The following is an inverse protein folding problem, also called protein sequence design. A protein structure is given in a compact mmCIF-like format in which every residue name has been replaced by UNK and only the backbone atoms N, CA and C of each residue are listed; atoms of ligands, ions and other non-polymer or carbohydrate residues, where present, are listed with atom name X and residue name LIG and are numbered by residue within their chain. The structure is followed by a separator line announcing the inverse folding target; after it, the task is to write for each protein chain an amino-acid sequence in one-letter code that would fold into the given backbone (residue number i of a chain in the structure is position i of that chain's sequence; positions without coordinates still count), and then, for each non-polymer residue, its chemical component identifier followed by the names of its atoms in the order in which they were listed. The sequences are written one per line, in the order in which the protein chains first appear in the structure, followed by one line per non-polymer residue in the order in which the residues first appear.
data_IF_700071890833
#
_entry.id   IF_700071890833
#
_cell.length_a   1.000
_cell.length_b   1.000
_cell.length_c   1.000
_cell.angle_alpha   90.00
_cell.angle_beta   90.00
_cell.angle_gamma   90.00
#
_symmetry.space_group_name_H-M   'P 1'
#
loop_
_entity.id
_entity.type
_entity.pdbx_description
1 polymer ?
#
# COMPACT_ATOMS: atom_id res chain seq x y z
N UNK A 1 -3.90 -17.35 2.11
CA UNK A 1 -2.95 -17.30 3.34
C UNK A 1 -3.29 -17.18 4.34
N UNK A 2 -2.26 -17.50 5.12
CA UNK A 2 -2.47 -17.81 6.51
C UNK A 2 -0.36 -17.16 6.81
N UNK A 3 -0.34 -16.89 8.34
CA UNK A 3 0.61 -16.26 8.65
C UNK A 3 1.54 -17.09 9.25
N UNK A 4 0.28 -18.50 9.88
CA UNK A 4 1.61 -19.75 10.66
C UNK A 4 3.00 -20.09 9.69
N UNK A 5 3.04 -19.91 8.44
CA UNK A 5 4.47 -19.85 7.65
C UNK A 5 5.99 -19.01 8.11
N UNK A 6 5.03 -18.09 8.98
CA UNK A 6 6.19 -16.97 9.22
C UNK A 6 6.97 -17.35 10.64
N UNK A 7 6.23 -18.16 11.36
CA UNK A 7 6.87 -18.39 12.41
C UNK A 7 8.23 -19.50 12.38
N UNK A 8 8.84 -19.92 10.71
CA UNK A 8 9.78 -20.53 10.76
C UNK A 8 10.68 -19.03 9.94
N UNK A 9 11.80 -19.91 10.18
CA UNK A 9 12.89 -18.73 9.37
C UNK A 9 12.73 -19.10 8.00
N UNK A 10 12.27 -18.05 6.96
CA UNK A 10 12.66 -17.79 5.86
C UNK A 10 13.51 -16.60 5.56
N UNK A 11 14.08 -16.73 4.20
CA UNK A 11 14.94 -15.44 3.48
C UNK A 11 14.36 -14.42 2.92
N UNK A 12 14.51 -13.21 3.16
CA UNK A 12 14.22 -12.32 2.55
C UNK A 12 14.09 -12.72 1.24
N UNK A 13 14.87 -12.73 0.72
CA UNK A 13 15.01 -12.78 -0.87
C UNK A 13 14.09 -14.20 -1.70
N UNK A 14 13.66 -14.79 -0.77
CA UNK A 14 12.80 -16.13 -1.78
C UNK A 14 11.21 -15.22 -2.18
N UNK A 15 11.23 -14.55 -2.78
CA UNK A 15 9.91 -13.57 -3.26
C UNK A 15 9.26 -14.80 -3.77
N UNK A 16 9.26 -16.19 -4.32
CA UNK A 16 8.50 -17.30 -4.91
C UNK A 16 7.65 -17.43 -3.02
N UNK A 17 7.85 -17.47 -1.86
CA UNK A 17 7.52 -17.20 -0.79
C UNK A 17 6.39 -16.29 -0.65
N UNK A 18 7.27 -14.85 -0.57
CA UNK A 18 6.40 -13.81 -0.07
C UNK A 18 4.96 -13.56 -1.15
N UNK A 19 5.35 -13.75 -2.58
CA UNK A 19 3.98 -13.20 -3.41
C UNK A 19 3.18 -14.21 -3.36
N UNK A 20 3.06 -15.28 -2.53
CA UNK A 20 1.58 -16.26 -1.93
C UNK A 20 0.30 -14.93 -1.19
N UNK A 21 1.14 -14.07 -0.46
CA UNK A 21 0.24 -13.28 0.58
C UNK A 21 -0.29 -11.78 -0.84
N UNK A 22 -0.08 -12.24 -1.82
CA UNK A 22 -1.04 -11.16 -2.62
C UNK A 22 -0.94 -11.57 -4.44
N UNK A 23 -0.41 -12.85 -4.40
CA UNK A 23 -0.97 -13.46 -6.16
C UNK A 23 -1.89 -13.85 -6.54
N UNK A 24 -2.82 -13.84 -5.43
CA UNK A 24 -4.17 -14.77 -5.68
C UNK A 24 -4.95 -13.64 -5.95
N UNK A 25 -5.43 -13.63 -7.32
CA UNK A 25 -6.16 -12.62 -8.11
C UNK A 25 -7.66 -12.73 -7.36
N UNK A 26 -8.32 -13.79 -5.92
CA UNK A 26 -9.58 -14.06 -6.22
C UNK A 26 -9.36 -13.84 -4.39
N UNK A 27 -9.01 -13.65 -3.90
CA UNK A 27 -8.91 -12.95 -2.44
C UNK A 27 -9.46 -11.66 -2.03
N UNK A 28 -10.67 -12.23 -1.14
CA UNK A 28 -11.24 -10.78 -1.05
C UNK A 28 -10.75 -10.27 0.26
N UNK A 29 -11.53 -9.45 0.98
CA UNK A 29 -11.09 -9.07 2.44
C UNK A 29 -11.69 -9.80 3.09
N UNK A 30 -12.71 -10.57 3.34
CA UNK A 30 -13.28 -11.62 4.04
C UNK A 30 -12.03 -12.83 4.11
N UNK A 31 -11.92 -13.00 2.96
CA UNK A 31 -11.02 -14.31 3.14
C UNK A 31 -9.67 -13.52 4.07
N UNK A 32 -9.06 -12.41 3.85
CA UNK A 32 -7.87 -11.74 4.14
C UNK A 32 -8.27 -12.14 6.21
N UNK A 33 -9.73 -11.57 6.32
CA UNK A 33 -10.07 -11.60 8.17
C UNK A 33 -10.10 -13.00 8.35
N UNK A 34 -10.83 -13.90 7.27
CA UNK A 34 -10.87 -15.14 7.87
C UNK A 34 -9.22 -16.50 8.13
N UNK A 35 -8.65 -16.28 7.18
CA UNK A 35 -7.26 -16.94 7.23
C UNK A 35 -5.72 -15.93 7.78
N UNK A 36 -5.76 -14.57 7.92
CA UNK A 36 -4.97 -14.21 9.05
C UNK A 36 -5.83 -14.08 10.44
N UNK A 37 -5.75 -14.47 11.29
CA UNK A 37 -6.80 -14.50 13.11
C UNK A 37 -5.48 -13.65 13.77
N UNK A 38 -6.25 -13.08 14.17
CA UNK A 38 -5.69 -11.88 15.12
C UNK A 38 -4.81 -12.60 16.11
N UNK A 39 -4.79 -13.72 16.80
CA UNK A 39 -3.73 -14.70 17.47
C UNK A 39 -2.82 -14.88 16.67
N UNK A 40 -2.73 -15.15 15.64
CA UNK A 40 -1.68 -15.46 14.14
C UNK A 40 -0.40 -14.26 14.37
N UNK A 41 -0.94 -13.15 14.09
CA UNK A 41 -0.79 -12.02 13.79
C UNK A 41 0.32 -11.51 15.17
N UNK A 42 -0.41 -11.85 16.33
CA UNK A 42 0.61 -11.12 17.65
C UNK A 42 1.71 -12.64 17.79
N UNK A 43 1.42 -14.10 17.77
CA UNK A 43 2.41 -14.97 17.50
C UNK A 43 3.74 -14.34 16.70
N UNK A 44 3.55 -14.23 15.55
CA UNK A 44 4.10 -13.49 15.12
C UNK A 44 4.91 -12.73 15.22
N UNK A 45 4.57 -11.78 15.62
CA UNK A 45 4.94 -10.18 15.81
C UNK A 45 6.28 -10.55 17.19
N UNK A 46 5.81 -11.38 18.23
CA UNK A 46 6.32 -12.28 19.49
C UNK A 46 7.68 -13.01 19.22
N UNK A 47 6.86 -14.04 18.72
CA UNK A 47 8.05 -15.14 17.81
C UNK A 47 8.97 -15.44 16.81
N UNK A 48 8.33 -14.33 15.71
CA UNK A 48 9.39 -14.43 14.56
C UNK A 48 9.05 -12.35 13.85
N UNK A 49 9.37 -11.05 14.57
CA UNK A 49 9.75 -9.94 14.41
C UNK A 49 10.10 -9.79 12.84
N UNK A 50 11.43 -10.64 12.30
CA UNK A 50 11.94 -9.87 11.74
C UNK A 50 11.32 -10.69 10.32
N UNK A 51 10.51 -11.64 10.48
CA UNK A 51 9.62 -12.21 9.33
C UNK A 51 8.01 -11.07 8.88
N UNK A 52 8.14 -10.71 10.32
CA UNK A 52 6.55 -9.55 9.94
C UNK A 52 7.50 -8.06 9.36
N UNK A 53 8.09 -8.28 9.86
CA UNK A 53 9.01 -6.78 9.42
C UNK A 53 8.90 -6.86 7.94
N UNK A 54 9.88 -8.18 7.55
CA UNK A 54 9.66 -8.09 5.87
C UNK A 54 8.88 -8.27 5.20
N UNK A 55 7.51 -8.47 5.79
CA UNK A 55 6.40 -8.87 5.09
C UNK A 55 5.72 -7.57 4.58
N UNK A 56 5.88 -6.56 5.83
CA UNK A 56 5.02 -5.41 5.66
C UNK A 56 6.32 -4.54 4.74
N UNK A 57 7.47 -4.56 4.54
CA UNK A 57 8.58 -4.21 3.88
C UNK A 57 7.91 -4.62 2.36
N UNK A 58 7.46 -5.57 1.65
CA UNK A 58 7.90 -6.25 1.23
C UNK A 58 6.33 -6.08 0.71
N UNK A 59 4.95 -5.86 1.34
CA UNK A 59 3.53 -5.50 1.20
C UNK A 59 3.93 -4.00 0.69
N UNK A 60 4.33 -2.99 1.06
CA UNK A 60 4.64 -1.84 0.90
C UNK A 60 5.63 -1.05 -0.70
N UNK A 61 6.12 -2.00 -0.70
CA UNK A 61 7.45 -1.80 -1.79
C UNK A 61 6.20 -2.65 -3.27
N UNK A 62 5.50 -3.52 -2.88
CA UNK A 62 4.31 -3.47 -4.24
C UNK A 62 3.08 -2.49 -4.15
N UNK A 63 3.13 -1.80 -3.03
CA UNK A 63 2.01 -0.62 -3.12
C UNK A 63 2.70 0.41 -3.75
N UNK A 64 4.10 0.64 -3.72
CA UNK A 64 4.84 1.61 -4.20
C UNK A 64 5.15 1.47 -5.75
N UNK A 65 5.28 0.15 -6.07
CA UNK A 65 5.26 0.01 -7.49
C UNK A 65 4.25 0.44 -8.32
N UNK A 66 2.81 -0.63 -7.41
CA UNK A 66 2.00 -0.21 -8.16
C UNK A 66 1.78 1.10 -8.45
N UNK A 67 1.66 2.30 -7.21
CA UNK A 67 1.66 3.70 -7.87
C UNK A 67 2.37 4.49 -9.11
N UNK A 68 4.04 3.73 -8.76
CA UNK A 68 5.02 4.75 -9.72
C UNK A 68 4.30 3.81 -11.23
N UNK A 69 3.56 2.52 -11.15
CA UNK A 69 3.17 1.98 -12.75
C UNK A 69 2.30 2.33 -13.16
N UNK A 70 0.83 2.88 -12.43
CA UNK A 70 -0.15 3.35 -12.79
C UNK A 70 -1.04 2.09 -12.43
N UNK A 71 -1.02 0.86 -12.23
CA UNK A 71 -1.74 -0.32 -12.04
C UNK A 71 -2.16 -0.09 -13.66
N UNK A 72 -1.04 -0.46 -14.87
CA UNK A 72 -1.53 -1.16 -15.48
C UNK A 72 -2.15 -2.56 -16.48
N UNK A 73 -2.28 -3.20 -15.26
CA UNK A 73 -2.75 -4.99 -15.30
C UNK A 73 -4.17 -4.94 -14.44
N UNK A 74 -4.98 -5.73 -14.90
CA UNK A 74 -5.68 -6.14 -13.37
C UNK A 74 -4.73 -7.15 -12.39
N UNK A 75 -3.94 -7.77 -13.14
CA UNK A 75 -3.22 -8.50 -11.62
C UNK A 75 -2.25 -7.64 -10.59
N UNK A 76 -2.09 -6.24 -11.34
CA UNK A 76 -1.38 -5.50 -10.32
C UNK A 76 -1.94 -4.51 -9.43
N UNK A 77 -3.80 -4.51 -9.86
CA UNK A 77 -4.43 -3.73 -9.38
C UNK A 77 -4.72 -4.98 -8.47
N UNK A 78 -5.03 -5.91 -8.53
CA UNK A 78 -5.44 -7.36 -7.28
C UNK A 78 -4.17 -7.39 -6.81
N UNK A 79 -3.10 -7.63 -6.66
CA UNK A 79 -1.90 -7.43 -5.93
C UNK A 79 -2.10 -6.15 -5.10
N UNK A 80 -1.96 -5.08 -5.10
CA UNK A 80 -2.39 -3.84 -4.82
C UNK A 80 -3.38 -3.72 -3.92
N UNK A 81 -4.93 -4.47 -4.23
CA UNK A 81 -5.45 -4.37 -3.35
C UNK A 81 -5.45 -5.53 -2.17
N UNK A 82 -5.14 -6.24 -2.48
CA UNK A 82 -4.46 -7.42 -2.01
C UNK A 82 -3.69 -7.27 -0.46
N UNK A 83 -2.34 -6.55 -0.84
CA UNK A 83 -1.60 -6.11 0.33
C UNK A 83 -2.09 -4.85 0.56
N UNK A 84 -2.85 -4.08 0.36
CA UNK A 84 -3.86 -2.67 1.29
C UNK A 84 -4.45 -3.60 1.94
N UNK A 85 -5.46 -4.75 1.87
CA UNK A 85 -5.97 -5.48 2.95
C UNK A 85 -5.41 -5.98 3.62
N UNK A 86 -3.69 -6.62 3.32
CA UNK A 86 -3.16 -7.52 4.49
C UNK A 86 -2.66 -6.52 5.31
N UNK A 87 -2.25 -5.55 4.99
CA UNK A 87 -1.75 -4.00 5.74
C UNK A 87 -2.63 -3.40 6.58
N UNK A 88 -4.31 -3.69 5.98
CA UNK A 88 -5.03 -2.69 7.21
C UNK A 88 -5.53 -3.99 8.09
N UNK A 89 -4.84 -5.07 7.70
CA UNK A 89 -5.31 -6.27 8.88
C UNK A 89 -4.37 -6.24 9.58
N UNK A 90 -3.06 -6.03 9.45
CA UNK A 90 -2.01 -6.39 10.52
C UNK A 90 -1.62 -5.35 11.32
N UNK A 91 -1.64 -4.08 10.43
CA UNK A 91 -0.93 -2.94 11.41
C UNK A 91 -2.08 -2.47 12.87
N UNK A 92 -3.04 -2.58 13.07
CA UNK A 92 -3.95 -2.45 14.24
C UNK A 92 -2.85 -3.54 15.41
N UNK A 93 -2.62 -4.63 15.09
CA UNK A 93 -1.89 -5.19 15.83
C UNK A 93 -0.58 -5.37 16.26
N UNK A 94 0.46 -4.18 14.98
CA UNK A 94 1.66 -3.68 15.28
C UNK A 94 1.98 -2.64 16.09
N UNK A 95 0.66 -2.37 15.96
CA UNK A 95 0.79 -0.71 17.05
C UNK A 95 0.11 -1.18 18.31
N UNK A 96 0.04 -2.18 18.70
CA UNK A 96 0.14 -2.48 19.93
C UNK A 96 1.00 -2.70 21.07
N UNK A 97 2.21 -2.97 20.12
CA UNK A 97 3.50 -2.81 21.04
C UNK A 97 4.81 -1.78 20.12
N UNK A 98 4.72 -1.05 20.86
CA UNK A 98 5.21 0.40 21.21
C UNK A 98 6.67 0.11 20.73
N UNK A 99 7.51 -0.79 20.54
CA UNK A 99 8.79 -1.49 20.11
C UNK A 99 8.55 -0.78 18.53
N UNK A 100 7.32 -1.62 17.89
CA UNK A 100 7.32 -1.74 16.54
C UNK A 100 7.22 -0.05 16.07
N UNK A 101 6.95 0.69 16.42
CA UNK A 101 7.18 2.35 16.14
C UNK A 101 8.36 2.79 15.71
N UNK A 102 9.72 2.30 16.15
CA UNK A 102 10.68 2.99 15.68
C UNK A 102 11.13 1.95 14.32
N UNK A 103 10.54 0.93 14.15
CA UNK A 103 10.21 0.22 13.15
C UNK A 103 9.71 1.16 11.76
N UNK A 104 8.45 1.46 12.28
CA UNK A 104 7.78 2.59 10.74
C UNK A 104 8.34 3.58 10.62
N UNK A 105 9.27 4.53 11.18
CA UNK A 105 9.68 5.68 11.24
C UNK A 105 10.85 5.91 11.19
N UNK A 106 11.45 4.54 11.22
CA UNK A 106 13.20 4.38 11.05
C UNK A 106 13.76 4.68 9.92
N UNK A 107 14.69 4.79 9.67
CA UNK A 107 15.42 4.41 8.11
C UNK A 107 16.30 3.58 8.38
N UNK A 108 15.90 2.78 7.48
CA UNK A 108 16.63 1.24 7.54
C UNK A 108 18.34 1.48 6.27
N UNK A 109 19.54 2.03 7.25
CA UNK A 109 20.88 2.05 5.81
C UNK A 109 20.62 0.70 4.95
N UNK A 110 20.65 1.25 4.03
CA UNK A 110 20.84 0.48 2.56
C UNK A 110 19.66 0.19 2.05
N UNK A 111 18.22 0.49 2.26
CA UNK A 111 17.15 0.03 1.60
C UNK A 111 17.01 1.41 0.50
N UNK A 112 18.00 2.55 0.16
CA UNK A 112 17.55 3.22 -1.15
C UNK A 112 18.32 2.59 -2.06
N UNK A 113 19.51 2.17 -2.05
CA UNK A 113 20.55 1.16 -3.09
C UNK A 113 20.04 0.50 -3.83
N UNK A 114 18.55 0.08 -4.53
CA UNK A 114 17.96 -0.32 -5.16
C UNK A 114 17.29 -0.09 -6.05
N UNK A 115 17.07 1.13 -6.06
CA UNK A 115 16.32 1.99 -7.39
C UNK A 115 16.93 3.37 -8.08
N UNK A 116 17.56 3.99 -7.72
CA UNK A 116 17.92 5.12 -8.33
C UNK A 116 19.46 5.99 -8.52
N UNK A 117 20.30 5.42 -9.39
CA UNK A 117 21.90 6.08 -9.64
C UNK A 117 21.09 7.37 -10.22
N UNK A 118 20.42 8.11 -9.13
CA UNK A 118 20.67 9.80 -9.64
C UNK A 118 22.07 10.07 -8.71
N UNK A 119 22.90 11.20 -10.06
CA UNK A 119 24.49 11.73 -9.78
C UNK A 119 24.54 13.14 -9.22
N UNK A 120 23.55 12.75 -7.97
CA UNK A 120 23.28 14.35 -6.98
C UNK A 120 23.77 13.74 -5.29
N UNK A 121 25.14 13.75 -4.90
CA UNK A 121 25.28 13.86 -3.63
C UNK A 121 24.51 14.27 -2.69
N UNK A 122 23.25 14.47 -2.41
CA UNK A 122 22.68 14.45 -1.06
C UNK A 122 22.52 13.15 -0.86
N UNK A 123 22.55 12.73 0.95
CA UNK A 123 22.52 11.98 1.72
C UNK A 123 20.75 11.18 1.44
N UNK A 124 21.27 10.22 0.76
CA UNK A 124 20.30 8.85 0.36
C UNK A 124 19.90 8.81 2.15
N UNK A 125 19.30 9.41 2.80
CA UNK A 125 18.65 9.20 4.53
C UNK A 125 17.25 8.16 3.74
N UNK A 126 17.95 6.91 3.85
CA UNK A 126 16.48 5.95 3.28
C UNK A 126 15.47 6.16 4.04
N UNK A 127 14.51 6.33 3.26
CA UNK A 127 12.95 6.88 3.35
C UNK A 127 12.53 6.15 4.21
N UNK A 128 11.68 6.39 5.70
CA UNK A 128 11.19 5.41 6.59
C UNK A 128 9.84 4.94 5.93
N UNK A 129 9.59 3.84 6.03
CA UNK A 129 8.49 2.41 5.78
C UNK A 129 7.13 3.45 5.95
N UNK A 130 7.08 4.31 6.84
CA UNK A 130 5.89 4.88 6.92
C UNK A 130 5.66 6.00 6.14
N UNK A 131 7.06 7.15 5.41
CA UNK A 131 6.38 7.73 4.78
C UNK A 131 6.62 7.15 3.37
N UNK A 132 6.68 6.13 3.00
CA UNK A 132 6.64 5.48 1.59
C UNK A 132 5.50 4.63 1.21
N UNK A 133 4.64 3.95 2.63
CA UNK A 133 3.04 3.70 3.01
C UNK A 133 2.70 4.27 2.28
N UNK A 134 2.64 6.05 3.06
CA UNK A 134 1.34 7.11 3.38
C UNK A 134 1.84 7.68 1.49
N UNK A 135 2.73 7.83 0.87
CA UNK A 135 3.11 8.66 -0.10
C UNK A 135 2.35 7.36 -1.24
N UNK A 136 2.93 6.29 -1.40
CA UNK A 136 2.18 5.08 -2.09
C UNK A 136 0.48 5.00 -2.45
N UNK A 137 0.10 5.45 -0.47
CA UNK A 137 -1.56 5.11 -0.90
C UNK A 137 -2.13 6.10 -1.52
N UNK A 138 -1.13 7.74 -0.73
CA UNK A 138 -1.57 8.71 -1.70
C UNK A 138 -1.74 8.91 -3.18
N UNK A 139 -0.57 8.28 -3.64
CA UNK A 139 -0.58 7.88 -5.29
C UNK A 139 -1.61 7.78 -5.77
N UNK A 140 -2.19 6.65 -5.14
CA UNK A 140 -2.76 5.19 -5.27
C UNK A 140 -4.09 5.76 -5.59
N UNK A 141 -4.87 6.50 -4.52
CA UNK A 141 -5.89 7.25 -4.12
C UNK A 141 -6.41 8.20 -5.72
N UNK A 142 -4.96 8.87 -6.19
CA UNK A 142 -5.57 9.81 -7.12
C UNK A 142 -4.79 9.06 -8.89
N UNK A 143 -4.89 7.76 -8.23
CA UNK A 143 -4.14 6.96 -9.80
C UNK A 143 -5.18 6.68 -10.96
N UNK A 144 -4.98 7.07 -12.08
CA UNK A 144 -5.98 7.14 -13.22
C UNK A 144 -6.29 5.30 -14.03
N UNK A 145 -7.42 5.27 -14.14
CA UNK A 145 -8.22 3.73 -14.48
C UNK A 145 -7.92 3.09 -13.55
N UNK A 146 -7.33 3.15 -11.97
CA UNK A 146 -7.64 2.78 -10.84
C UNK A 146 -8.66 3.39 -9.75
N UNK A 147 -8.40 4.31 -9.56
CA UNK A 147 -9.34 5.17 -8.55
C UNK A 147 -9.51 6.39 -9.01
N UNK A 148 -9.01 7.31 -10.56
CA UNK A 148 -9.55 8.30 -11.03
C UNK A 148 -10.09 7.70 -12.32
N UNK A 149 -10.66 8.79 -12.96
CA UNK A 149 -11.05 8.73 -14.58
C UNK A 149 -10.17 8.85 -15.31
N UNK A 150 -9.46 8.47 -16.42
CA UNK A 150 -8.70 9.39 -17.37
C UNK A 150 -9.71 9.73 -18.16
N UNK A 151 -9.23 10.82 -18.76
CA UNK A 151 -10.28 11.74 -20.11
C UNK A 151 -9.17 11.80 -21.67
N UNK A 152 -8.48 10.56 -21.50
CA UNK A 152 -8.26 10.10 -22.74
C UNK A 152 -8.79 9.62 -23.45
N UNK A 153 -9.38 10.78 -23.99
CA UNK A 153 -10.26 10.26 -25.78
C UNK A 153 -9.14 9.64 -26.36
N UNK A 154 -9.66 8.59 -27.27
CA UNK A 154 -9.00 7.83 -28.32
C UNK A 154 -8.43 9.24 -29.50
N UNK A 155 -7.87 9.93 -29.34
CA UNK A 155 -6.93 10.90 -29.88
C UNK A 155 -5.42 10.50 -30.07
N UNK A 156 -5.17 10.23 -31.08
CA UNK A 156 -3.64 9.36 -31.76
C UNK A 156 -2.27 10.36 -30.80
N UNK A 157 -1.32 9.38 -30.61
CA UNK A 157 -0.81 9.95 -29.58
C UNK A 157 0.26 10.75 -30.32
N UNK A 158 0.17 12.04 -29.76
CA UNK A 158 1.03 13.12 -30.36
C UNK A 158 1.81 13.22 -29.21
N UNK A 159 3.30 13.58 -28.82
CA UNK A 159 4.21 13.19 -28.04
C UNK A 159 4.42 14.57 -27.15
N UNK A 160 3.50 15.48 -27.43
CA UNK A 160 2.95 16.41 -26.46
C UNK A 160 1.97 16.77 -25.55
N UNK A 161 1.15 15.80 -25.43
CA UNK A 161 0.32 15.95 -24.50
C UNK A 161 0.01 14.90 -23.05
N UNK A 162 1.86 14.57 -23.14
CA UNK A 162 1.74 14.39 -21.43
C UNK A 162 2.13 14.86 -20.55
N UNK A 163 2.34 16.61 -20.60
CA UNK A 163 2.48 17.36 -19.72
C UNK A 163 1.10 18.35 -19.49
N UNK A 164 -0.24 18.27 -20.20
CA UNK A 164 -1.31 18.82 -19.61
C UNK A 164 -2.32 17.73 -18.77
N UNK A 165 -2.14 16.74 -18.05
CA UNK A 165 -3.07 16.32 -16.77
C UNK A 165 -3.77 17.32 -16.44
N UNK A 166 -5.18 17.72 -16.89
CA UNK A 166 -5.89 19.08 -16.22
C UNK A 166 -6.06 17.97 -14.90
N UNK A 167 -5.90 19.51 -13.95
CA UNK A 167 -6.10 19.21 -12.08
C UNK A 167 -7.45 18.55 -12.20
N UNK A 168 -8.62 18.65 -13.13
CA UNK A 168 -10.24 18.29 -13.37
C UNK A 168 -9.96 16.56 -13.26
N UNK A 169 -8.82 15.72 -13.92
CA UNK A 169 -8.60 14.30 -13.29
C UNK A 169 -9.17 13.80 -12.52
N UNK A 170 -8.03 14.31 -11.18
CA UNK A 170 -8.18 14.13 -10.06
C UNK A 170 -9.28 14.14 -8.97
N UNK A 171 -10.34 14.76 -9.46
CA UNK A 171 -11.24 15.06 -8.85
C UNK A 171 -12.30 14.02 -8.85
N UNK A 172 -12.94 13.62 -7.44
CA UNK A 172 -13.63 12.34 -7.10
C UNK A 172 -14.92 12.58 -7.36
N UNK A 173 -15.47 13.86 -6.89
CA UNK A 173 -16.30 14.35 -7.01
C UNK A 173 -16.56 16.38 -6.54
N UNK A 174 -18.08 16.42 -7.80
CA UNK A 174 -18.36 18.01 -7.37
C UNK A 174 -18.25 19.07 -6.43
N UNK A 175 -17.74 19.99 -6.66
CA UNK A 175 -17.55 20.78 -5.46
C UNK A 175 -17.42 22.47 -5.21
N UNK A 176 -16.52 23.16 -5.01
CA UNK A 176 -15.88 24.62 -5.03
C UNK A 176 -15.28 24.58 -6.38
N UNK A 177 -15.36 24.79 -6.77
CA UNK A 177 -14.47 25.09 -8.64
C UNK A 177 -14.87 23.64 -9.66
N UNK A 178 -15.66 23.50 -9.05
CA UNK A 178 -15.98 22.41 -10.33
C UNK A 178 -17.20 21.47 -10.18
N UNK A 179 -18.17 22.12 -11.17
CA UNK A 179 -19.52 21.46 -11.13
C UNK A 179 -20.23 20.69 -11.69
N UNK A 180 -19.40 19.56 -12.35
CA UNK A 180 -20.01 18.10 -12.64
C UNK A 180 -18.91 17.25 -11.72
N UNK A 181 -20.04 15.82 -11.40
CA UNK A 181 -19.15 14.96 -10.40
C UNK A 181 -18.53 14.36 -11.99
N UNK A 182 -17.65 13.77 -11.99
CA UNK A 182 -17.13 12.41 -13.06
C UNK A 182 -18.23 11.41 -12.90
N UNK A 183 -18.01 10.52 -14.18
CA UNK A 183 -19.20 9.12 -14.22
C UNK A 183 -19.05 8.57 -12.62
N UNK A 184 -20.22 7.87 -12.14
CA UNK A 184 -20.33 6.76 -11.26
C UNK A 184 -19.90 5.68 -11.77
N UNK A 185 -18.24 5.23 -10.77
CA UNK A 185 -17.70 3.79 -11.34
C UNK A 185 -17.32 2.85 -9.90
N UNK A 186 -18.25 2.16 -9.76
CA UNK A 186 -18.19 1.56 -8.97
C UNK A 186 -17.59 0.46 -8.34
N UNK A 187 -16.43 0.62 -9.33
CA UNK A 187 -14.71 -0.31 -8.86
C UNK A 187 -13.65 0.51 -8.25
N UNK A 188 -13.91 2.09 -8.92
CA UNK A 188 -12.93 2.93 -8.22
C UNK A 188 -13.32 3.25 -6.99
N UNK A 189 -14.74 3.01 -6.58
CA UNK A 189 -15.43 3.29 -5.38
C UNK A 189 -14.74 2.38 -4.26
N UNK A 190 -15.02 0.79 -4.74
CA UNK A 190 -14.09 0.06 -3.99
C UNK A 190 -12.98 0.55 -3.73
N UNK A 191 -12.19 0.82 -4.69
CA UNK A 191 -10.70 0.55 -4.41
C UNK A 191 -10.20 1.77 -3.81
N UNK A 192 -10.99 3.00 -3.97
CA UNK A 192 -10.56 4.14 -3.04
C UNK A 192 -10.92 4.08 -1.97
N UNK A 193 -12.37 2.96 -1.02
CA UNK A 193 -12.74 2.56 -0.08
C UNK A 193 -11.63 1.46 0.94
N UNK A 194 -11.30 0.81 -0.31
CA UNK A 194 -10.11 0.00 0.48
C UNK A 194 -8.81 0.73 1.00
N UNK A 195 -8.38 1.75 -0.06
CA UNK A 195 -7.12 2.47 0.69
C UNK A 195 -7.38 3.48 1.50
N UNK A 196 -8.69 4.20 1.63
CA UNK A 196 -8.79 4.90 2.66
C UNK A 196 -9.03 4.86 4.49
N UNK A 197 -9.29 2.98 3.97
CA UNK A 197 -9.51 2.49 4.86
C UNK A 197 -7.91 2.05 5.87
N UNK A 198 -7.11 1.58 4.29
CA UNK A 198 -5.62 1.61 5.38
C UNK A 198 -5.13 2.58 5.32
N UNK A 199 -5.16 4.04 5.15
CA UNK A 199 -5.29 5.40 5.20
C UNK A 199 -5.25 5.69 7.16
N UNK A 200 -6.78 5.24 7.44
CA UNK A 200 -7.27 5.33 8.56
C UNK A 200 -6.56 4.59 9.61
N UNK A 201 -6.24 3.41 9.41
CA UNK A 201 -5.87 2.36 9.68
C UNK A 201 -4.43 2.77 10.37
N UNK A 202 -3.34 3.60 9.56
CA UNK A 202 -2.38 4.50 10.19
C UNK A 202 -2.41 5.21 10.39
N UNK A 203 -3.15 5.96 10.69
CA UNK A 203 -3.85 7.27 11.28
C UNK A 203 -4.31 6.85 12.95
N UNK A 204 -4.81 6.05 13.23
CA UNK A 204 -5.95 5.23 13.83
C UNK A 204 -5.40 4.59 15.21
N UNK A 205 -4.24 5.29 15.57
CA UNK A 205 -3.14 4.30 16.05
C UNK A 205 -3.56 4.63 18.04
N UNK A 206 -3.83 5.97 18.34
CA UNK A 206 -4.46 5.95 19.49
C UNK A 206 -5.44 4.73 19.69
N UNK A 207 -6.83 4.17 18.63
CA UNK A 207 -7.76 3.07 19.45
C UNK A 207 -7.16 2.11 19.43
N UNK A 208 -6.33 1.82 18.83
CA UNK A 208 -5.12 0.26 19.25
C UNK A 208 -4.73 0.19 20.56
N UNK A 209 -4.41 1.43 21.14
CA UNK A 209 -3.76 1.17 22.64
C UNK A 209 -4.14 0.96 23.89
N UNK A 210 -4.25 0.69 24.89
CA UNK A 210 -5.36 0.20 26.18
C UNK A 210 -5.33 1.77 26.56
N UNK A 211 -6.95 2.87 27.26
CA UNK A 211 -6.76 3.43 27.75
C UNK A 211 -5.42 3.42 28.84
N UNK A 212 -4.56 4.73 28.87
CA UNK A 212 -3.88 5.14 29.87
C UNK A 212 -4.82 5.57 31.29
N UNK A 213 -4.57 4.81 32.23
CA UNK A 213 -5.34 5.10 33.56
C UNK A 213 -4.07 5.93 34.29
#
# INVERSE_FOLDING_TARGET
MTLCPLLQPVEATDDAFWDQFWADTSTTVQDVFALVPAAEIRAVREESPSNLATLCYKAVERLVQGADSGCPSEKERQIVLNCTRLLTRILPYIFEDADWRGFFWSTVPGAGRAGHLDEDGIDDESRPLAESLLLAISDLLFCLDFTAQSHKKNSPDTADDIRSIDSCEYIWEAGVGFAQSPPLNYIHDINRTELLKLLLTCLSEAMYLPPLL
#
